data_IF_385903958265
#
_entry.id   IF_385903958265
#
_cell.length_a   1.000
_cell.length_b   1.000
_cell.length_c   1.000
_cell.angle_alpha   90.00
_cell.angle_beta   90.00
_cell.angle_gamma   90.00
#
_symmetry.space_group_name_H-M   'P 1'
#
loop_
_entity.id
_entity.type
_entity.pdbx_description
1 polymer ?
#
# COMPACT_ATOMS: atom_id res chain seq x y z
N UNK A 1 -35.43 -39.41 25.92
CA UNK A 1 -35.40 -38.61 25.23
C UNK A 1 -34.20 -37.67 24.89
N UNK A 2 -32.91 -37.62 24.75
CA UNK A 2 -31.85 -37.33 24.56
C UNK A 2 -31.87 -35.82 24.22
N UNK A 3 -30.49 -35.27 24.88
CA UNK A 3 -30.31 -34.14 23.86
C UNK A 3 -29.97 -34.07 22.45
N UNK A 4 -30.50 -33.40 21.34
CA UNK A 4 -29.64 -34.30 20.18
C UNK A 4 -28.64 -32.95 19.82
N UNK A 5 -27.60 -32.45 20.78
CA UNK A 5 -26.64 -31.80 20.35
C UNK A 5 -25.68 -32.42 18.84
N UNK A 6 -25.83 -31.52 18.28
CA UNK A 6 -24.73 -31.75 16.91
C UNK A 6 -23.65 -30.66 16.69
N UNK A 7 -22.89 -31.16 16.69
CA UNK A 7 -21.57 -30.51 16.93
C UNK A 7 -21.00 -30.76 15.45
N UNK A 8 -20.43 -30.14 14.32
CA UNK A 8 -19.82 -30.39 13.26
C UNK A 8 -18.31 -29.83 14.03
N UNK A 9 -17.26 -31.12 13.25
CA UNK A 9 -16.26 -30.35 13.23
C UNK A 9 -15.27 -30.85 12.01
N UNK A 10 -14.66 -30.04 11.55
CA UNK A 10 -13.74 -29.82 10.60
C UNK A 10 -12.43 -30.08 10.98
N UNK A 11 -11.57 -31.07 11.14
CA UNK A 11 -10.13 -31.09 11.38
C UNK A 11 -9.39 -31.72 10.21
N UNK A 12 -7.57 -31.18 9.51
CA UNK A 12 -7.46 -32.46 9.53
C UNK A 12 -6.11 -31.35 9.40
N UNK A 13 -5.22 -31.65 10.07
CA UNK A 13 -3.72 -31.21 10.02
C UNK A 13 -2.94 -29.47 10.31
N UNK A 14 -3.88 -29.34 11.46
CA UNK A 14 -3.14 -28.17 12.41
C UNK A 14 -3.62 -27.44 12.89
N UNK A 15 -5.31 -26.62 12.42
CA UNK A 15 -6.04 -25.97 12.57
C UNK A 15 -6.75 -26.18 12.14
N UNK A 16 -7.83 -25.98 13.34
CA UNK A 16 -9.44 -26.32 13.26
C UNK A 16 -10.46 -25.68 14.60
N UNK A 17 -11.74 -25.11 13.46
CA UNK A 17 -12.91 -23.99 14.25
C UNK A 17 -14.10 -24.90 13.94
N UNK A 18 -14.97 -24.76 15.21
CA UNK A 18 -16.73 -25.56 14.33
C UNK A 18 -17.41 -25.21 15.75
N UNK A 19 -18.48 -24.86 15.14
CA UNK A 19 -20.08 -24.33 15.35
C UNK A 19 -20.61 -25.39 16.48
N UNK A 20 -21.58 -24.48 17.42
CA UNK A 20 -22.53 -25.50 18.40
C UNK A 20 -23.91 -25.52 18.40
N UNK A 21 -24.81 -26.14 18.11
CA UNK A 21 -25.84 -26.10 17.90
C UNK A 21 -26.55 -27.17 19.26
N UNK A 22 -27.25 -26.91 19.96
CA UNK A 22 -28.06 -27.64 20.90
C UNK A 22 -29.50 -27.64 21.25
N UNK A 23 -30.07 -28.42 21.73
CA UNK A 23 -31.31 -29.05 21.41
C UNK A 23 -31.68 -30.37 22.47
N UNK A 24 -32.90 -29.60 23.31
CA UNK A 24 -33.14 -30.05 24.94
C UNK A 24 -34.23 -30.36 24.99
N UNK A 25 -35.16 -31.87 25.59
CA UNK A 25 -36.62 -32.32 25.85
C UNK A 25 -37.04 -32.15 26.78
N UNK A 26 -38.22 -32.44 27.13
CA UNK A 26 -39.22 -31.40 27.29
C UNK A 26 -39.62 -31.52 28.90
N UNK A 27 -38.69 -31.89 30.29
CA UNK A 27 -39.29 -31.70 31.48
C UNK A 27 -38.25 -30.62 32.10
N UNK A 28 -37.69 -30.08 32.02
CA UNK A 28 -36.94 -28.45 32.62
C UNK A 28 -38.00 -27.41 32.22
N UNK A 29 -38.56 -26.96 33.38
CA UNK A 29 -39.15 -25.51 33.48
C UNK A 29 -38.09 -24.60 33.78
N UNK A 30 -37.84 -23.60 33.05
CA UNK A 30 -37.00 -22.29 32.75
C UNK A 30 -38.19 -21.39 33.01
N UNK A 31 -38.35 -20.50 33.25
CA UNK A 31 -39.11 -19.03 32.96
C UNK A 31 -37.46 -17.86 32.69
N UNK A 32 -37.07 -17.75 31.47
CA UNK A 32 -36.34 -17.00 31.03
C UNK A 32 -37.29 -15.98 29.91
N UNK A 33 -37.43 -14.81 30.11
CA UNK A 33 -38.20 -14.31 29.04
C UNK A 33 -37.04 -13.88 28.08
N UNK A 34 -37.58 -14.90 26.82
CA UNK A 34 -37.27 -15.43 25.61
C UNK A 34 -35.91 -16.37 25.22
N UNK A 35 -35.81 -16.46 24.25
CA UNK A 35 -34.85 -17.61 23.38
C UNK A 35 -33.48 -17.05 23.31
N UNK A 36 -32.69 -16.78 24.08
CA UNK A 36 -31.31 -16.08 24.09
C UNK A 36 -30.71 -18.22 24.04
N UNK A 37 -29.66 -17.54 22.36
CA UNK A 37 -28.69 -19.04 22.41
C UNK A 37 -27.33 -18.60 23.14
N UNK A 38 -27.08 -19.10 24.28
CA UNK A 38 -25.71 -18.64 25.14
C UNK A 38 -24.69 -20.06 25.08
N UNK A 39 -23.73 -19.89 24.01
CA UNK A 39 -22.13 -20.49 24.20
C UNK A 39 -21.32 -20.57 25.22
N UNK A 40 -21.52 -21.03 26.36
CA UNK A 40 -20.64 -21.34 27.72
C UNK A 40 -19.24 -21.78 27.31
N UNK A 41 -18.05 -21.39 27.29
CA UNK A 41 -17.26 -21.67 27.30
C UNK A 41 -16.15 -21.50 28.61
N UNK A 42 -15.51 -22.42 29.37
CA UNK A 42 -14.91 -22.52 30.31
C UNK A 42 -13.91 -21.59 30.85
N UNK A 43 -14.52 -20.89 31.85
CA UNK A 43 -13.45 -19.52 32.51
C UNK A 43 -12.28 -20.14 32.81
N UNK A 44 -11.31 -19.66 32.23
CA UNK A 44 -9.66 -19.54 32.96
C UNK A 44 -10.30 -18.49 34.01
N UNK A 45 -9.44 -18.44 35.01
CA UNK A 45 -9.48 -17.99 36.37
C UNK A 45 -9.80 -16.22 35.80
N UNK A 46 -9.45 -15.77 34.84
CA UNK A 46 -9.82 -14.18 34.12
C UNK A 46 -10.60 -13.84 33.51
N UNK A 47 -11.95 -14.53 33.68
CA UNK A 47 -13.10 -14.45 32.94
C UNK A 47 -14.01 -13.22 33.00
N UNK A 48 -13.92 -12.20 32.11
CA UNK A 48 -14.42 -11.00 32.40
C UNK A 48 -16.52 -11.49 32.10
N UNK A 49 -17.12 -10.78 33.08
CA UNK A 49 -18.47 -11.37 32.70
C UNK A 49 -18.98 -10.22 32.18
N UNK A 50 -19.84 -10.81 31.58
CA UNK A 50 -20.88 -10.58 30.19
C UNK A 50 -21.73 -9.50 30.71
N UNK A 51 -22.16 -8.39 30.10
CA UNK A 51 -23.09 -7.67 30.69
C UNK A 51 -24.58 -8.05 30.19
N UNK A 52 -25.83 -7.21 30.71
CA UNK A 52 -26.73 -7.59 29.92
C UNK A 52 -26.91 -7.82 28.65
N UNK A 53 -27.51 -8.49 27.56
CA UNK A 53 -27.77 -8.19 26.77
C UNK A 53 -28.91 -7.31 25.82
N UNK A 54 -28.62 -6.09 24.99
CA UNK A 54 -29.48 -5.50 24.37
C UNK A 54 -30.89 -5.70 24.04
N UNK A 55 -31.77 -4.60 24.05
CA UNK A 55 -33.10 -4.74 24.15
C UNK A 55 -33.82 -5.44 22.79
N UNK A 56 -34.97 -6.24 22.84
CA UNK A 56 -35.21 -6.79 21.65
C UNK A 56 -34.94 -6.16 20.15
N UNK A 57 -34.40 -6.75 19.26
CA UNK A 57 -33.42 -6.35 17.81
C UNK A 57 -32.43 -6.06 17.91
N UNK A 58 -31.83 -6.22 18.95
CA UNK A 58 -30.42 -5.64 19.12
C UNK A 58 -29.44 -6.64 19.06
N UNK A 59 -27.77 -7.11 18.49
CA UNK A 59 -27.11 -8.21 19.09
C UNK A 59 -25.67 -7.12 19.63
N UNK A 60 -25.03 -7.63 20.68
CA UNK A 60 -24.40 -7.08 21.26
C UNK A 60 -23.13 -8.33 20.74
N UNK A 61 -21.64 -7.92 20.71
CA UNK A 61 -20.80 -8.21 20.81
C UNK A 61 -19.49 -8.00 21.36
N UNK A 62 -18.99 -9.14 21.88
CA UNK A 62 -17.84 -9.33 23.23
C UNK A 62 -16.79 -10.17 22.44
N UNK A 63 -15.74 -9.02 22.59
CA UNK A 63 -14.25 -9.76 22.60
C UNK A 63 -13.49 -10.30 24.06
N UNK A 64 -13.04 -11.88 23.71
CA UNK A 64 -12.38 -12.73 24.93
C UNK A 64 -11.10 -12.62 23.96
N UNK A 65 -9.95 -12.91 24.80
CA UNK A 65 -8.56 -13.00 24.75
C UNK A 65 -8.45 -14.07 23.92
N UNK A 66 -8.88 -14.68 22.82
CA UNK A 66 -8.27 -15.88 22.01
C UNK A 66 -10.12 -15.84 21.00
N UNK A 67 -11.20 -15.40 21.14
CA UNK A 67 -12.44 -15.50 20.90
C UNK A 67 -13.39 -14.21 20.68
N UNK A 68 -14.49 -14.86 19.86
CA UNK A 68 -15.81 -13.31 20.10
C UNK A 68 -17.20 -14.15 20.69
N UNK A 69 -17.27 -13.35 21.00
CA UNK A 69 -18.91 -14.02 21.35
C UNK A 69 -20.15 -12.93 21.01
N UNK A 70 -20.78 -13.24 20.18
CA UNK A 70 -22.15 -12.89 19.58
C UNK A 70 -23.47 -12.73 20.40
N UNK A 71 -24.36 -12.35 20.64
CA UNK A 71 -25.24 -12.30 21.83
C UNK A 71 -26.54 -11.06 20.89
N UNK A 72 -27.69 -11.84 21.14
CA UNK A 72 -29.21 -11.10 20.63
C UNK A 72 -29.98 -11.99 20.53
N UNK A 73 -31.53 -11.46 19.46
CA UNK A 73 -32.20 -12.20 19.35
C UNK A 73 -32.30 -12.83 18.06
N UNK A 74 -32.39 -13.77 17.42
CA UNK A 74 -31.86 -14.80 16.06
C UNK A 74 -32.29 -14.19 15.15
N UNK A 75 -33.30 -13.15 14.71
CA UNK A 75 -33.27 -12.41 13.44
C UNK A 75 -31.81 -11.52 13.54
N UNK A 76 -31.77 -11.12 14.58
CA UNK A 76 -30.42 -10.09 14.74
C UNK A 76 -29.09 -10.69 14.23
N UNK A 77 -29.11 -12.21 14.72
CA UNK A 77 -28.16 -12.76 15.13
C UNK A 77 -28.02 -13.11 13.61
N UNK A 78 -29.41 -14.13 13.02
CA UNK A 78 -28.74 -13.94 11.38
C UNK A 78 -28.47 -13.39 10.25
N UNK A 79 -28.69 -11.75 10.50
CA UNK A 79 -28.66 -10.54 9.98
C UNK A 79 -26.76 -10.20 10.26
N UNK A 80 -26.02 -10.62 11.28
CA UNK A 80 -24.93 -10.71 11.75
C UNK A 80 -24.17 -11.48 11.46
N UNK A 81 -24.85 -12.92 11.50
CA UNK A 81 -24.34 -14.10 10.77
C UNK A 81 -23.71 -14.03 9.56
N UNK A 82 -25.21 -13.51 7.93
CA UNK A 82 -25.09 -12.83 6.97
C UNK A 82 -23.67 -11.91 6.52
N UNK A 83 -23.86 -10.84 7.38
CA UNK A 83 -22.81 -10.26 7.44
C UNK A 83 -21.13 -10.70 7.85
N UNK A 84 -21.35 -11.74 8.89
CA UNK A 84 -20.18 -12.41 8.95
C UNK A 84 -19.51 -13.04 8.18
N UNK A 85 -20.68 -14.13 7.52
CA UNK A 85 -20.05 -14.96 6.53
C UNK A 85 -19.24 -13.97 4.89
N UNK A 86 -19.54 -12.62 5.09
CA UNK A 86 -18.73 -11.63 4.50
C UNK A 86 -17.62 -11.60 5.27
N UNK A 87 -18.06 -10.76 5.91
CA UNK A 87 -16.67 -10.54 6.87
C UNK A 87 -15.70 -11.55 7.51
N UNK A 88 -16.71 -12.92 7.61
CA UNK A 88 -15.33 -14.02 7.91
C UNK A 88 -14.15 -14.33 6.80
N UNK A 89 -14.84 -13.90 5.21
CA UNK A 89 -14.33 -14.35 4.36
C UNK A 89 -13.25 -13.25 3.63
N UNK A 90 -13.58 -11.94 3.87
CA UNK A 90 -12.88 -10.83 3.77
C UNK A 90 -11.33 -10.72 4.78
N UNK A 91 -11.60 -11.23 6.22
CA UNK A 91 -11.18 -11.18 7.04
C UNK A 91 -10.16 -12.64 6.81
N UNK A 92 -10.22 -13.58 6.20
CA UNK A 92 -9.60 -14.45 5.92
C UNK A 92 -8.61 -14.30 5.04
N UNK A 93 -9.24 -13.52 3.59
CA UNK A 93 -9.02 -12.75 2.82
C UNK A 93 -7.66 -11.95 3.36
N UNK A 94 -8.07 -11.16 4.06
CA UNK A 94 -7.05 -10.03 4.56
C UNK A 94 -5.91 -10.40 5.17
N UNK A 95 -6.11 -11.52 6.15
CA UNK A 95 -5.21 -12.08 6.74
C UNK A 95 -3.93 -13.19 6.22
N UNK A 96 -4.79 -13.51 4.98
CA UNK A 96 -4.14 -14.44 3.87
C UNK A 96 -3.30 -13.55 3.11
N UNK A 97 -3.97 -12.17 3.00
CA UNK A 97 -3.15 -11.58 1.75
C UNK A 97 -1.90 -10.69 2.75
N UNK A 98 -2.15 -10.04 4.61
CA UNK A 98 -1.14 -9.44 5.21
C UNK A 98 -0.55 -11.60 5.55
N UNK A 99 -0.26 -12.09 5.24
CA UNK A 99 0.45 -13.49 5.97
C UNK A 99 1.89 -13.37 4.39
N UNK A 100 1.07 -12.89 3.24
CA UNK A 100 1.77 -12.86 1.99
C UNK A 100 2.65 -11.94 2.26
N UNK A 101 4.06 -12.26 1.84
CA UNK A 101 5.06 -11.38 1.75
C UNK A 101 5.41 -11.25 0.29
N UNK A 102 5.16 -10.04 -0.14
CA UNK A 102 5.93 -9.72 -1.75
C UNK A 102 7.53 -9.78 -1.31
N UNK A 103 7.55 -10.98 -1.90
CA UNK A 103 9.60 -11.23 -1.70
C UNK A 103 10.38 -10.61 -3.00
N UNK A 104 9.21 -10.21 -4.22
CA UNK A 104 9.41 -9.67 -5.39
C UNK A 104 8.77 -8.58 -6.52
N UNK A 105 9.51 -8.01 -7.38
CA UNK A 105 8.28 -7.40 -8.02
C UNK A 105 8.73 -7.80 -9.44
N UNK A 106 8.09 -8.14 -10.32
CA UNK A 106 8.66 -8.58 -11.61
C UNK A 106 8.45 -7.06 -12.73
N UNK A 107 9.65 -7.53 -13.44
CA UNK A 107 9.78 -6.90 -14.80
C UNK A 107 9.08 -7.63 -16.29
N UNK A 108 8.92 -6.89 -17.07
CA UNK A 108 8.69 -7.42 -18.34
C UNK A 108 10.27 -8.34 -19.27
N UNK A 109 11.43 -7.60 -19.22
CA UNK A 109 12.47 -7.70 -19.51
C UNK A 109 13.73 -8.21 -18.16
N UNK A 110 14.71 -8.34 -18.19
CA UNK A 110 15.88 -8.04 -16.92
C UNK A 110 14.80 -9.54 -15.88
N UNK A 111 16.04 -9.48 -14.72
CA UNK A 111 15.94 -9.75 -13.64
C UNK A 111 14.86 -9.10 -12.79
N UNK A 112 13.67 -10.38 -11.76
CA UNK A 112 13.13 -9.59 -10.94
C UNK A 112 13.87 -8.42 -9.77
N UNK A 113 13.18 -7.16 -9.22
CA UNK A 113 13.50 -6.60 -8.24
C UNK A 113 13.03 -7.30 -6.84
N UNK A 114 13.83 -7.83 -6.48
CA UNK A 114 14.09 -8.86 -4.60
C UNK A 114 13.41 -7.26 -4.00
N UNK A 115 12.52 -8.14 -3.09
CA UNK A 115 11.93 -7.28 -1.96
C UNK A 115 11.94 -7.88 -0.57
N UNK A 116 11.51 -8.08 0.36
CA UNK A 116 11.25 -8.61 1.25
C UNK A 116 12.24 -8.29 2.44
N UNK A 117 13.31 -9.38 1.99
CA UNK A 117 14.96 -9.46 2.59
C UNK A 117 15.29 -7.72 2.78
N UNK A 118 15.61 -6.88 2.02
CA UNK A 118 16.17 -5.63 1.99
C UNK A 118 14.75 -5.05 1.70
N UNK A 119 14.72 -3.06 1.53
CA UNK A 119 13.83 -2.31 1.34
C UNK A 119 14.47 -1.47 -0.13
N UNK A 120 13.83 -1.67 -1.20
CA UNK A 120 13.94 -1.03 -2.20
C UNK A 120 13.98 0.23 -2.46
N UNK A 121 14.90 1.01 -2.56
CA UNK A 121 14.97 2.38 -3.20
C UNK A 121 14.89 2.82 -4.36
N UNK A 122 13.74 3.30 -4.77
CA UNK A 122 13.59 4.62 -6.17
C UNK A 122 14.10 5.93 -5.82
N UNK A 123 14.93 6.49 -6.80
CA UNK A 123 15.87 7.72 -6.98
C UNK A 123 14.76 8.58 -7.87
N UNK A 124 14.27 9.57 -7.31
CA UNK A 124 13.97 10.88 -8.26
C UNK A 124 14.48 11.26 -9.09
N UNK A 125 14.31 11.61 -10.65
CA UNK A 125 14.86 12.42 -11.01
C UNK A 125 13.70 13.18 -12.22
N UNK A 126 13.31 14.42 -11.38
CA UNK A 126 12.24 15.63 -12.38
C UNK A 126 13.76 16.15 -13.51
N UNK A 127 12.58 16.14 -14.40
CA UNK A 127 13.28 16.81 -15.54
C UNK A 127 13.00 18.25 -15.88
N UNK A 128 13.09 19.24 -15.86
CA UNK A 128 13.01 20.71 -16.31
C UNK A 128 13.03 21.07 -17.47
N UNK A 129 12.12 21.55 -17.97
CA UNK A 129 12.51 22.61 -19.48
C UNK A 129 13.85 22.55 -19.85
N UNK A 130 14.71 23.69 -18.69
CA UNK A 130 15.99 24.37 -19.27
C UNK A 130 17.15 22.90 -19.65
N UNK A 131 16.58 21.58 -19.28
CA UNK A 131 17.57 20.57 -19.21
C UNK A 131 18.10 20.30 -20.68
N UNK A 132 17.05 20.59 -21.61
CA UNK A 132 17.44 19.85 -22.84
C UNK A 132 17.00 20.64 -24.04
N UNK A 133 16.76 21.74 -23.94
CA UNK A 133 16.40 22.99 -24.91
C UNK A 133 17.23 24.03 -25.66
N UNK A 134 18.31 23.37 -25.32
CA UNK A 134 19.77 24.20 -26.11
C UNK A 134 20.03 23.68 -27.34
N UNK A 135 19.46 23.32 -28.81
CA UNK A 135 20.25 22.54 -29.56
C UNK A 135 21.41 22.76 -29.82
N UNK A 136 22.53 23.30 -29.58
CA UNK A 136 23.97 23.16 -29.39
C UNK A 136 24.66 21.71 -29.47
N UNK A 137 25.79 21.57 -30.63
CA UNK A 137 26.06 19.90 -30.71
C UNK A 137 27.57 19.91 -29.52
N UNK A 138 27.45 19.02 -28.54
CA UNK A 138 27.86 18.96 -26.66
C UNK A 138 28.11 19.65 -25.64
N UNK A 139 26.79 20.43 -25.39
CA UNK A 139 25.97 20.90 -24.31
C UNK A 139 24.41 21.01 -24.05
N UNK A 140 23.79 20.24 -22.86
CA UNK A 140 23.98 19.08 -21.73
C UNK A 140 23.03 18.26 -21.85
N UNK A 141 23.32 17.09 -22.38
CA UNK A 141 22.62 15.72 -21.95
C UNK A 141 22.96 14.97 -20.36
N UNK A 142 23.70 16.46 -19.97
CA UNK A 142 24.60 15.34 -18.90
C UNK A 142 24.50 15.51 -17.73
N UNK A 143 23.60 16.84 -17.03
CA UNK A 143 23.49 16.57 -15.78
C UNK A 143 22.28 15.74 -15.26
N UNK A 144 21.57 15.22 -16.31
CA UNK A 144 20.47 14.17 -15.70
C UNK A 144 21.43 12.74 -15.38
N UNK A 145 22.16 12.88 -16.71
CA UNK A 145 22.76 11.58 -16.68
C UNK A 145 24.28 11.52 -15.60
N UNK A 146 24.72 12.02 -15.46
CA UNK A 146 25.41 12.25 -14.11
C UNK A 146 24.83 12.09 -12.63
N UNK A 147 23.48 12.53 -12.84
CA UNK A 147 22.85 12.45 -11.20
C UNK A 147 21.63 10.89 -11.36
N UNK A 148 21.92 10.36 -12.72
CA UNK A 148 21.53 9.21 -12.58
C UNK A 148 22.77 8.04 -12.04
N UNK A 149 24.06 8.30 -12.91
CA UNK A 149 25.08 7.69 -12.56
C UNK A 149 25.62 7.52 -10.85
N UNK A 150 25.01 8.93 -10.66
CA UNK A 150 25.58 9.24 -8.88
C UNK A 150 23.82 8.45 -8.15
N UNK A 151 22.93 8.39 -8.57
CA UNK A 151 22.10 7.61 -7.97
C UNK A 151 22.03 5.75 -8.02
N UNK A 152 22.86 5.55 -9.16
CA UNK A 152 23.01 4.29 -9.22
C UNK A 152 24.01 3.84 -8.17
N UNK A 153 25.20 4.82 -7.93
CA UNK A 153 26.28 4.81 -7.21
C UNK A 153 26.19 5.25 -6.46
N UNK A 154 25.22 5.72 -5.37
CA UNK A 154 24.18 5.77 -4.22
C UNK A 154 23.46 4.64 -3.90
N UNK A 155 23.35 4.18 -5.09
CA UNK A 155 22.97 2.59 -4.76
C UNK A 155 21.38 2.02 -5.47
N UNK A 156 20.65 3.33 -6.27
CA UNK A 156 19.32 3.14 -6.32
C UNK A 156 19.22 1.89 -6.82
N UNK A 157 17.87 1.43 -6.74
CA UNK A 157 17.00 0.24 -7.18
C UNK A 157 16.54 0.51 -8.62
N UNK A 158 16.04 1.60 -8.94
CA UNK A 158 14.78 1.92 -9.66
C UNK A 158 15.37 3.60 -9.55
N UNK A 159 15.33 4.32 -11.15
CA UNK A 159 14.88 5.59 -11.67
C UNK A 159 14.07 5.81 -12.21
N UNK A 160 13.35 6.95 -10.76
CA UNK A 160 12.10 7.51 -11.61
C UNK A 160 12.12 8.90 -12.12
N UNK A 161 11.78 9.07 -13.25
CA UNK A 161 11.76 9.90 -13.87
C UNK A 161 9.94 10.33 -14.46
N UNK A 162 10.27 12.17 -14.02
CA UNK A 162 9.03 12.46 -13.89
C UNK A 162 9.20 14.10 -14.90
N UNK A 163 8.36 14.21 -15.84
CA UNK A 163 8.53 15.39 -16.52
C UNK A 163 7.07 16.55 -16.38
N UNK A 164 6.54 16.06 -15.90
CA UNK A 164 5.45 17.00 -14.95
C UNK A 164 5.47 17.00 -13.49
N UNK A 165 5.59 18.60 -12.90
CA UNK A 165 5.73 18.72 -11.13
C UNK A 165 4.30 18.27 -10.74
N UNK A 166 4.32 17.28 -10.32
CA UNK A 166 3.22 16.68 -8.85
C UNK A 166 3.00 17.80 -7.97
N UNK A 167 3.45 19.03 -7.69
CA UNK A 167 3.88 19.61 -6.19
C UNK A 167 2.43 20.37 -6.54
N UNK A 168 2.10 20.72 -5.12
CA UNK A 168 1.02 21.45 -5.19
C UNK A 168 1.07 22.53 -5.67
N UNK A 169 0.03 22.79 -6.55
CA UNK A 169 -0.47 24.68 -7.41
C UNK A 169 0.24 24.26 -8.79
N UNK A 170 1.17 23.03 -9.08
CA UNK A 170 1.53 23.14 -10.58
C UNK A 170 0.66 23.09 -11.71
N UNK A 171 1.11 23.69 -12.60
CA UNK A 171 -0.04 23.82 -13.98
C UNK A 171 0.58 22.54 -14.83
N UNK A 172 -1.22 22.49 -15.30
CA UNK A 172 -0.97 20.97 -16.11
C UNK A 172 -0.40 20.91 -17.03
N UNK A 173 0.71 20.14 -17.53
CA UNK A 173 1.15 19.94 -18.89
C UNK A 173 0.46 19.20 -19.72
N UNK A 174 0.64 19.51 -21.55
CA UNK A 174 0.43 18.16 -22.42
C UNK A 174 0.84 16.93 -22.32
N UNK A 175 0.41 15.71 -23.32
CA UNK A 175 0.81 14.55 -23.11
C UNK A 175 2.40 14.63 -24.06
N UNK A 176 2.21 15.65 -24.74
CA UNK A 176 3.06 15.81 -25.65
C UNK A 176 4.42 17.04 -25.34
N UNK A 177 4.24 17.65 -24.22
CA UNK A 177 4.99 17.92 -23.99
C UNK A 177 5.78 17.52 -22.44
N UNK A 178 4.88 16.87 -21.99
CA UNK A 178 5.82 15.97 -21.26
C UNK A 178 6.19 14.71 -21.54
N UNK A 179 5.82 14.43 -22.88
CA UNK A 179 6.88 13.48 -23.57
C UNK A 179 7.73 13.93 -23.93
N UNK A 180 8.15 14.99 -24.64
CA UNK A 180 9.01 15.61 -25.33
C UNK A 180 9.70 15.92 -24.36
N UNK A 181 9.80 16.08 -22.76
CA UNK A 181 10.71 16.26 -21.47
C UNK A 181 11.32 15.02 -21.09
N UNK A 182 10.42 14.09 -21.04
CA UNK A 182 11.16 12.42 -20.31
C UNK A 182 12.11 11.59 -21.72
N UNK A 183 11.52 12.01 -23.28
CA UNK A 183 11.96 10.63 -24.02
C UNK A 183 13.20 11.00 -24.32
N UNK A 184 14.14 11.86 -24.30
CA UNK A 184 15.40 11.95 -24.41
C UNK A 184 15.97 11.97 -23.43
N UNK A 185 15.87 11.89 -22.29
CA UNK A 185 15.95 11.45 -21.01
C UNK A 185 16.55 9.90 -20.77
N UNK A 186 14.80 9.01 -20.92
CA UNK A 186 14.83 7.62 -21.10
C UNK A 186 15.63 7.02 -21.93
N UNK A 187 15.84 7.70 -23.33
CA UNK A 187 16.05 6.52 -24.58
C UNK A 187 17.73 7.14 -23.84
N UNK A 188 18.49 8.12 -23.05
CA UNK A 188 20.10 8.56 -22.86
C UNK A 188 20.50 7.61 -21.81
N UNK A 189 19.62 7.10 -20.92
CA UNK A 189 19.92 6.26 -19.86
C UNK A 189 19.92 5.04 -20.11
N UNK A 190 18.31 4.07 -20.91
CA UNK A 190 18.70 3.02 -21.49
C UNK A 190 20.14 2.53 -22.26
N UNK A 191 20.89 3.87 -23.25
CA UNK A 191 21.82 3.68 -23.85
C UNK A 191 23.27 3.86 -22.89
N UNK A 192 22.98 4.42 -21.95
CA UNK A 192 24.15 4.60 -21.20
C UNK A 192 24.23 4.10 -20.09
N UNK A 193 23.01 2.94 -19.16
CA UNK A 193 23.06 2.47 -17.88
C UNK A 193 21.75 1.48 -18.68
N UNK A 194 22.17 0.21 -19.84
CA UNK A 194 21.40 -0.56 -19.92
C UNK A 194 20.56 -1.74 -19.01
N UNK A 195 21.30 -2.03 -17.63
CA UNK A 195 21.28 -2.74 -16.77
C UNK A 195 19.96 -1.49 -15.54
N UNK A 196 20.04 -0.42 -16.01
CA UNK A 196 19.31 0.13 -14.70
C UNK A 196 17.61 0.06 -14.97
N UNK A 197 16.88 0.34 -14.43
CA UNK A 197 15.41 -0.10 -14.13
C UNK A 197 15.09 1.28 -14.04
N UNK A 198 13.72 1.77 -15.25
CA UNK A 198 13.34 3.03 -15.23
C UNK A 198 11.89 3.06 -15.18
N UNK A 199 11.52 4.32 -14.23
CA UNK A 199 10.38 4.32 -14.39
C UNK A 199 9.61 5.75 -14.24
N UNK A 200 8.62 5.73 -15.18
CA UNK A 200 8.23 6.93 -15.56
C UNK A 200 6.79 7.24 -14.85
N UNK A 201 7.07 8.35 -14.19
CA UNK A 201 6.09 8.97 -13.28
C UNK A 201 4.66 9.75 -13.93
N UNK A 202 3.91 9.86 -14.56
CA UNK A 202 2.90 10.02 -15.46
C UNK A 202 1.90 9.63 -15.07
N UNK A 203 0.81 10.94 -15.28
CA UNK A 203 -0.51 10.32 -15.28
C UNK A 203 -1.10 9.54 -16.50
N UNK A 204 -0.25 10.04 -17.79
CA UNK A 204 -1.59 9.38 -19.05
C UNK A 204 -0.61 8.40 -19.92
N UNK A 205 -1.67 7.42 -20.19
CA UNK A 205 -1.51 6.66 -21.04
C UNK A 205 -0.35 6.62 -22.66
N UNK A 206 -0.70 7.77 -22.97
CA UNK A 206 0.39 8.38 -23.76
C UNK A 206 2.06 8.36 -23.88
N UNK A 207 1.84 9.22 -23.04
CA UNK A 207 2.74 9.58 -21.86
C UNK A 207 3.61 7.83 -21.74
N UNK A 208 3.62 7.20 -21.13
CA UNK A 208 3.49 5.73 -21.02
C UNK A 208 4.11 5.42 -21.58
N UNK A 209 2.89 5.26 -22.79
CA UNK A 209 3.44 4.34 -23.88
C UNK A 209 4.55 4.79 -24.56
N UNK A 210 4.41 5.92 -24.66
CA UNK A 210 6.23 6.31 -25.53
C UNK A 210 7.23 5.94 -24.42
N UNK A 211 7.12 6.42 -23.52
CA UNK A 211 8.21 6.02 -22.43
C UNK A 211 8.72 4.63 -22.47
N UNK A 212 7.82 3.78 -22.33
CA UNK A 212 7.79 2.43 -22.42
C UNK A 212 8.82 1.89 -23.59
N UNK A 213 8.28 2.21 -24.69
CA UNK A 213 8.78 2.20 -25.92
C UNK A 213 9.84 2.78 -26.42
N UNK A 214 10.39 3.89 -25.56
CA UNK A 214 11.60 4.16 -25.73
C UNK A 214 12.49 3.58 -24.48
N UNK A 215 11.81 2.50 -23.21
CA UNK A 215 12.61 1.71 -22.77
C UNK A 215 12.92 1.85 -21.64
N UNK A 216 11.52 2.69 -21.07
CA UNK A 216 11.50 2.42 -19.78
C UNK A 216 10.68 1.39 -18.97
N UNK A 217 10.76 0.61 -18.09
CA UNK A 217 10.63 -0.35 -17.52
C UNK A 217 9.04 -0.74 -16.70
N UNK A 218 8.97 0.27 -16.05
CA UNK A 218 7.99 0.88 -14.89
C UNK A 218 6.64 1.67 -15.24
N UNK A 219 5.63 1.62 -14.72
CA UNK A 219 4.79 2.87 -14.53
C UNK A 219 4.80 3.97 -12.95
N UNK A 220 4.97 4.80 -13.12
CA UNK A 220 4.06 5.01 -11.58
C UNK A 220 3.11 6.19 -11.66
N UNK A 221 1.92 5.58 -11.59
CA UNK A 221 0.67 6.46 -12.00
C UNK A 221 -0.10 7.22 -10.47
N UNK A 222 0.51 8.23 -10.41
CA UNK A 222 -0.09 9.24 -9.05
C UNK A 222 -1.57 9.66 -9.08
N UNK A 223 -2.10 9.18 -10.30
CA UNK A 223 -3.77 9.19 -10.25
C UNK A 223 -4.41 7.90 -10.27
N UNK A 224 -3.76 6.74 -9.84
CA UNK A 224 -3.64 5.24 -9.45
C UNK A 224 -4.88 4.59 -10.69
N UNK A 225 -4.37 4.89 -11.59
CA UNK A 225 -5.21 4.43 -12.93
C UNK A 225 -6.58 5.11 -13.52
N UNK A 226 -6.39 6.29 -13.15
CA UNK A 226 -8.12 7.09 -13.39
C UNK A 226 -8.07 7.20 -15.32
N UNK A 227 -6.83 7.11 -16.23
CA UNK A 227 -6.70 7.01 -17.45
C UNK A 227 -6.85 5.93 -17.75
N UNK A 228 -8.20 5.13 -18.37
CA UNK A 228 -8.56 4.02 -18.80
C UNK A 228 -7.96 2.94 -19.52
N UNK A 229 -6.99 3.57 -20.32
CA UNK A 229 -6.14 3.14 -21.04
C UNK A 229 -4.81 2.56 -20.56
N UNK A 230 -4.42 3.11 -19.33
CA UNK A 230 -3.52 3.00 -18.33
C UNK A 230 -2.92 1.45 -18.43
N UNK A 231 -4.43 0.75 -17.70
CA UNK A 231 -4.29 -0.28 -16.70
C UNK A 231 -3.81 -1.87 -18.00
N UNK A 232 -4.52 -1.38 -19.28
CA UNK A 232 -4.55 -2.42 -20.43
C UNK A 232 -3.09 -1.98 -21.02
N UNK A 233 -2.65 -0.64 -20.77
CA UNK A 233 -1.06 -0.42 -21.51
C UNK A 233 -0.47 -1.78 -20.45
N UNK A 234 -0.28 -1.37 -19.24
CA UNK A 234 0.50 -1.89 -18.07
C UNK A 234 0.07 -3.38 -18.48
N UNK A 235 -0.96 -4.26 -18.70
CA UNK A 235 -0.97 -5.63 -19.24
C UNK A 235 -0.71 -6.28 -20.68
N UNK A 236 -0.46 -4.91 -21.73
CA UNK A 236 -0.26 -5.52 -23.18
C UNK A 236 1.26 -5.14 -22.76
N UNK A 237 1.83 -4.39 -21.89
CA UNK A 237 3.53 -4.46 -21.91
C UNK A 237 3.90 -5.09 -21.05
N UNK A 238 3.60 -6.18 -20.10
CA UNK A 238 3.10 -6.97 -19.09
C UNK A 238 4.59 -6.16 -17.77
N UNK A 239 4.29 -4.72 -17.76
CA UNK A 239 4.79 -3.69 -16.56
C UNK A 239 4.54 -3.16 -15.65
N UNK A 240 5.32 -3.50 -14.75
CA UNK A 240 5.15 -3.10 -13.20
C UNK A 240 4.05 -1.67 -12.97
N UNK A 241 3.22 -1.64 -12.04
CA UNK A 241 2.96 -0.07 -11.81
C UNK A 241 2.58 -0.42 -10.52
N UNK A 242 2.69 1.12 -10.47
CA UNK A 242 2.87 1.88 -8.83
C UNK A 242 1.24 2.60 -9.03
N UNK A 243 -0.15 1.85 -8.70
CA UNK A 243 -1.18 2.64 -8.47
C UNK A 243 -1.25 3.80 -7.13
N UNK A 244 -1.16 5.09 -6.80
CA UNK A 244 -1.40 6.21 -5.85
C UNK A 244 -2.59 6.04 -5.72
N UNK A 245 -2.71 6.63 -4.22
CA UNK A 245 -4.27 6.93 -3.60
C UNK A 245 -3.96 8.55 -3.71
N UNK A 246 -4.53 9.62 -4.51
CA UNK A 246 -4.43 10.84 -4.38
C UNK A 246 -5.89 11.51 -4.14
N UNK A 247 -6.21 12.39 -4.08
CA UNK A 247 -8.01 13.01 -4.18
C UNK A 247 -7.67 14.45 -4.63
N UNK A 248 -8.61 14.62 -5.75
CA UNK A 248 -8.50 15.70 -6.42
C UNK A 248 -7.39 15.36 -7.28
N UNK A 249 -6.83 16.58 -7.93
CA UNK A 249 -5.32 16.88 -8.74
C UNK A 249 -4.43 17.37 -8.14
N UNK A 250 -3.14 17.68 -8.53
CA UNK A 250 -2.09 18.34 -7.81
C UNK A 250 -2.50 19.99 -7.85
N UNK A 251 -3.52 20.45 -8.59
CA UNK A 251 -3.82 21.82 -8.37
C UNK A 251 -4.70 21.91 -7.22
N UNK A 252 -6.01 20.89 -7.04
CA UNK A 252 -7.24 20.98 -6.12
C UNK A 252 -6.72 19.92 -4.73
N UNK A 253 -6.28 19.13 -4.72
CA UNK A 253 -5.55 18.59 -3.47
C UNK A 253 -5.65 19.02 -1.90
N UNK A 254 -5.11 20.18 -2.12
CA UNK A 254 -4.62 20.72 -0.99
C UNK A 254 -5.95 21.39 -0.61
N UNK A 255 -6.60 21.87 -1.48
CA UNK A 255 -7.92 23.10 -1.34
C UNK A 255 -8.82 22.26 -0.27
N UNK A 256 -9.29 20.80 -0.11
CA UNK A 256 -9.54 20.25 1.08
C UNK A 256 -9.16 19.01 1.27
N UNK A 257 -8.79 18.58 2.76
CA UNK A 257 -7.70 17.39 3.08
C UNK A 257 -8.16 16.75 4.00
N UNK A 258 -9.91 17.39 4.55
CA UNK A 258 -10.78 16.40 5.48
C UNK A 258 -11.09 15.26 4.85
N UNK A 259 -10.94 14.47 5.45
CA UNK A 259 -11.55 12.59 5.18
C UNK A 259 -12.32 12.20 6.78
N UNK A 260 -13.79 11.48 6.89
CA UNK A 260 -14.37 10.76 7.45
C UNK A 260 -13.42 9.49 8.05
N UNK A 261 -12.81 9.01 7.30
CA UNK A 261 -12.02 7.97 7.85
C UNK A 261 -11.08 7.85 7.09
N UNK A 262 -9.79 8.19 7.09
CA UNK A 262 -8.46 8.88 6.35
C UNK A 262 -8.28 7.11 6.03
N UNK A 263 -8.30 6.64 6.91
CA UNK A 263 -7.36 5.05 6.22
C UNK A 263 -8.57 4.06 5.54
N UNK A 264 -9.29 4.30 6.22
CA UNK A 264 -10.70 2.91 5.14
C UNK A 264 -10.57 3.75 4.12
N UNK A 265 -10.54 5.08 3.58
CA UNK A 265 -10.54 5.88 2.52
C UNK A 265 -9.76 5.22 1.46
N UNK A 266 -8.26 5.40 2.07
CA UNK A 266 -7.44 5.16 1.73
C UNK A 266 -7.17 4.04 1.28
N UNK A 267 -7.73 2.73 2.18
CA UNK A 267 -7.40 1.22 1.62
C UNK A 267 -8.63 1.24 0.54
N UNK A 268 -9.58 1.67 0.55
CA UNK A 268 -10.79 1.29 -0.56
C UNK A 268 -10.57 2.15 -1.89
N UNK A 269 -10.03 3.04 -2.04
CA UNK A 269 -9.11 3.86 -3.16
C UNK A 269 -8.14 2.80 -3.62
N UNK A 270 -7.45 2.30 -2.73
CA UNK A 270 -6.05 1.63 -3.38
C UNK A 270 -6.74 0.11 -4.11
N UNK A 271 -7.39 -0.35 -3.08
CA UNK A 271 -8.31 -1.45 -3.49
C UNK A 271 -9.07 -1.68 -4.88
N UNK A 272 -9.52 -0.42 -5.19
CA UNK A 272 -10.76 -0.48 -6.23
C UNK A 272 -9.53 -0.11 -7.23
N UNK A 273 -8.20 0.53 -7.19
CA UNK A 273 -6.64 0.87 -8.22
C UNK A 273 -6.16 -0.92 -8.75
N UNK A 274 -5.89 -1.65 -7.71
CA UNK A 274 -5.71 -3.17 -7.61
C UNK A 274 -6.71 -3.67 -8.28
N UNK A 275 -7.87 -3.33 -8.10
CA UNK A 275 -9.01 -4.21 -9.04
C UNK A 275 -9.00 -3.93 -10.12
N UNK A 276 -9.24 -2.36 -10.32
CA UNK A 276 -8.88 -1.61 -12.08
C UNK A 276 -7.72 -2.80 -12.90
N UNK A 277 -6.18 -2.67 -12.34
CA UNK A 277 -5.23 -3.20 -12.76
C UNK A 277 -5.59 -4.54 -12.95
N UNK A 278 -5.82 -5.50 -12.06
CA UNK A 278 -6.21 -7.12 -12.58
C UNK A 278 -7.27 -7.62 -13.40
N UNK A 279 -8.62 -6.54 -13.31
CA UNK A 279 -9.20 -6.76 -14.46
C UNK A 279 -8.40 -6.44 -15.80
N UNK A 280 -7.97 -5.41 -15.73
CA UNK A 280 -7.11 -5.35 -17.18
C UNK A 280 -5.94 -6.83 -18.00
N UNK A 281 -5.82 -7.72 -16.55
CA UNK A 281 -5.07 -9.02 -17.10
C UNK A 281 -4.02 -8.63 -16.19
N UNK A 282 -3.32 -7.58 -15.30
CA UNK A 282 -1.84 -7.24 -15.04
C UNK A 282 -1.95 -8.35 -13.90
N UNK A 283 -0.94 -9.48 -13.71
CA UNK A 283 -0.64 -9.92 -12.86
C UNK A 283 -0.40 -9.46 -11.14
N UNK A 284 -0.72 -10.37 -10.19
CA UNK A 284 -0.52 -9.34 -8.70
C UNK A 284 0.93 -9.19 -8.37
N UNK A 285 1.94 -9.87 -9.25
CA UNK A 285 3.51 -9.70 -8.88
C UNK A 285 4.39 -8.21 -9.55
N UNK A 286 2.95 -7.75 -10.59
CA UNK A 286 3.29 -6.45 -11.10
C UNK A 286 2.62 -4.95 -10.53
N UNK A 287 1.69 -5.30 -9.30
CA UNK A 287 1.06 -4.36 -8.83
C UNK A 287 1.80 -3.53 -7.56
N UNK A 288 1.85 -2.25 -7.17
CA UNK A 288 3.07 -1.72 -6.15
C UNK A 288 1.49 -0.48 -5.59
N UNK A 289 1.24 -0.16 -4.15
CA UNK A 289 0.38 0.94 -3.95
C UNK A 289 1.27 1.46 -2.89
N UNK A 290 0.75 2.84 -3.26
CA UNK A 290 1.03 4.03 -2.36
C UNK A 290 0.21 4.60 -2.39
N UNK A 291 0.64 5.04 -0.41
CA UNK A 291 -0.81 6.04 0.17
C UNK A 291 -1.19 7.27 -0.65
N UNK A 292 -0.01 7.93 -0.87
CA UNK A 292 0.44 9.19 -1.50
C UNK A 292 0.28 10.51 -0.28
N UNK A 293 1.59 10.20 0.23
CA UNK A 293 1.95 11.00 1.07
C UNK A 293 2.56 12.22 0.39
N UNK A 294 1.52 13.66 1.28
CA UNK A 294 1.58 15.06 0.83
C UNK A 294 0.68 15.17 -0.10
N UNK A 295 -0.44 14.03 -0.67
CA UNK A 295 -1.57 14.48 -1.85
C UNK A 295 -2.65 14.13 -1.31
N UNK A 296 -3.31 15.52 -0.79
CA UNK A 296 -4.25 15.58 -0.79
C UNK A 296 -5.11 14.96 0.98
N UNK A 297 -3.71 15.20 1.68
CA UNK A 297 -3.72 15.08 2.95
C UNK A 297 -3.17 16.36 4.00
N UNK A 298 -3.81 16.35 5.01
CA UNK A 298 -3.28 17.45 6.30
C UNK A 298 -1.96 16.85 6.58
N UNK A 299 -1.04 17.89 6.96
CA UNK A 299 0.15 17.32 7.80
C UNK A 299 0.17 16.46 8.89
N UNK A 300 -1.33 16.24 9.80
CA UNK A 300 -1.78 15.49 11.14
C UNK A 300 -2.22 13.93 9.95
N UNK A 301 -2.63 13.94 8.87
CA UNK A 301 -3.21 13.03 8.20
C UNK A 301 -1.80 12.19 7.56
N UNK A 302 -1.12 12.76 6.81
CA UNK A 302 0.34 12.01 6.67
C UNK A 302 0.61 11.45 7.72
N UNK A 303 0.88 12.15 8.60
CA UNK A 303 1.68 11.44 10.45
C UNK A 303 0.43 10.02 10.50
N UNK A 304 -0.73 10.34 10.56
CA UNK A 304 -1.59 8.89 10.66
C UNK A 304 -1.41 7.95 9.43
N UNK A 305 -1.45 8.44 8.33
CA UNK A 305 -1.08 7.08 7.33
C UNK A 305 0.44 6.79 7.80
N UNK A 306 1.26 7.21 8.48
CA UNK A 306 3.04 6.59 8.32
C UNK A 306 2.57 5.81 9.58
N UNK A 307 1.95 6.16 10.52
CA UNK A 307 1.32 5.47 11.90
C UNK A 307 0.47 4.18 11.80
N UNK A 308 -0.28 4.46 10.60
CA UNK A 308 -1.57 2.89 10.59
C UNK A 308 -0.95 2.14 8.90
N UNK A 309 0.17 2.76 8.33
CA UNK A 309 0.70 2.16 7.17
C UNK A 309 0.65 0.29 6.62
N UNK A 310 0.63 -0.33 7.92
CA UNK A 310 0.64 -1.37 8.57
C UNK A 310 -0.81 -2.31 7.90
N UNK A 311 -1.36 -1.21 8.17
CA UNK A 311 -3.23 -1.75 7.41
C UNK A 311 -3.34 -2.14 5.64
N UNK A 312 -2.44 -1.27 4.99
CA UNK A 312 -2.28 -1.31 3.48
C UNK A 312 -1.61 -2.71 3.68
N UNK A 313 -1.03 -3.45 4.33
CA UNK A 313 -0.74 -4.75 3.60
C UNK A 313 -1.67 -5.88 3.54
N UNK A 314 -3.08 -5.70 4.19
CA UNK A 314 -4.10 -6.34 3.94
C UNK A 314 -4.68 -6.45 2.54
N UNK A 315 -4.02 -5.22 1.61
CA UNK A 315 -4.13 -5.34 0.15
C UNK A 315 -3.11 -6.82 -0.68
N UNK A 316 -2.34 -6.81 0.53
CA UNK A 316 -1.44 -7.91 -0.07
C UNK A 316 -0.31 -7.64 -1.75
N UNK A 317 -0.19 -6.44 -1.45
CA UNK A 317 0.82 -5.45 -2.72
C UNK A 317 1.95 -4.92 -1.84
N UNK A 318 3.21 -5.35 -2.28
CA UNK A 318 4.70 -3.92 -2.51
C UNK A 318 3.66 -2.94 -2.32
N UNK A 319 3.81 -1.74 -0.76
CA UNK A 319 3.72 -0.92 -0.54
C UNK A 319 4.85 -0.09 -0.68
N UNK A 320 4.98 1.01 -2.09
CA UNK A 320 5.90 2.11 -1.89
C UNK A 320 5.77 3.52 -1.16
N UNK A 321 6.66 4.39 0.00
CA UNK A 321 6.05 5.36 0.31
C UNK A 321 7.13 6.72 -0.03
N UNK A 322 5.87 7.69 -1.31
CA UNK A 322 7.12 8.90 -1.14
C UNK A 322 7.06 10.46 -0.06
N UNK A 323 7.65 9.63 1.16
CA UNK A 323 7.66 10.94 1.67
C UNK A 323 8.83 12.26 1.71
N UNK A 324 9.79 11.68 0.78
CA UNK A 324 10.51 12.36 1.00
C UNK A 324 10.83 14.36 0.80
N UNK A 325 11.21 15.21 1.35
CA UNK A 325 11.23 16.35 1.65
C UNK A 325 9.68 17.17 1.07
N UNK A 326 8.73 16.17 1.96
CA UNK A 326 7.31 16.80 2.08
C UNK A 326 7.28 17.93 2.94
N UNK A 327 6.33 18.59 2.64
CA UNK A 327 5.85 19.98 3.38
C UNK A 327 4.98 19.26 4.52
N UNK A 328 4.71 18.44 5.21
CA UNK A 328 4.51 18.19 6.68
C UNK A 328 5.53 17.90 7.26
N UNK A 329 6.90 17.71 6.68
CA UNK A 329 8.28 17.72 7.58
C UNK A 329 8.67 19.04 7.99
N UNK A 330 8.59 19.96 7.09
CA UNK A 330 8.66 21.04 6.91
C UNK A 330 8.19 22.23 7.94
N UNK A 331 6.75 21.66 8.13
CA UNK A 331 6.17 22.30 9.22
C UNK A 331 6.07 21.74 10.34
N UNK A 332 6.44 20.20 10.49
CA UNK A 332 6.71 19.44 12.14
C UNK A 332 8.52 19.87 12.69
N UNK A 333 8.90 20.04 11.65
CA UNK A 333 10.51 20.80 12.52
C UNK A 333 10.99 22.04 12.03
N UNK A 334 10.15 22.62 11.42
CA UNK A 334 10.18 23.99 10.99
C UNK A 334 11.24 24.42 10.45
N UNK A 335 11.08 23.50 9.36
CA UNK A 335 12.25 23.65 8.34
C UNK A 335 11.27 24.29 6.56
N UNK A 336 11.48 25.11 6.57
CA UNK A 336 10.92 25.99 4.97
C UNK A 336 11.48 25.51 3.56
N UNK A 337 12.87 25.24 3.93
CA UNK A 337 13.29 25.01 3.14
C UNK A 337 13.56 23.35 2.44
N UNK A 338 12.78 22.53 1.07
CA UNK A 338 12.79 21.19 0.98
C UNK A 338 13.87 20.91 1.08
N UNK A 339 15.03 21.08 0.47
CA UNK A 339 16.77 20.65 0.44
C UNK A 339 16.58 20.56 1.85
N UNK A 340 16.72 21.16 2.79
CA UNK A 340 17.24 21.10 3.87
C UNK A 340 16.23 19.79 5.40
N UNK A 341 15.44 19.58 4.25
CA UNK A 341 14.63 18.28 5.04
C UNK A 341 15.23 17.10 5.28
N UNK A 342 16.52 16.83 5.10
CA UNK A 342 17.11 15.64 4.56
C UNK A 342 16.86 15.24 6.08
N UNK A 343 17.00 15.48 7.55
CA UNK A 343 16.82 14.40 8.74
C UNK A 343 15.52 14.08 9.40
N UNK A 344 14.68 15.11 8.71
CA UNK A 344 13.15 14.18 8.88
C UNK A 344 12.86 13.56 7.47
N UNK A 345 12.97 13.66 6.26
CA UNK A 345 12.79 12.75 5.26
C UNK A 345 13.33 11.13 5.57
N UNK A 346 14.60 11.07 6.40
CA UNK A 346 15.22 10.18 6.83
C UNK A 346 14.38 9.35 7.70
N UNK A 347 14.18 10.08 8.50
CA UNK A 347 12.69 9.47 10.08
C UNK A 347 11.66 9.46 9.01
N UNK A 348 11.24 9.66 7.99
CA UNK A 348 9.93 9.19 7.46
C UNK A 348 9.75 8.20 6.68
N UNK A 349 11.40 7.99 6.07
CA UNK A 349 11.50 6.84 5.04
C UNK A 349 11.55 5.52 6.40
N UNK A 350 11.99 5.83 7.25
CA UNK A 350 12.43 4.56 8.55
C UNK A 350 11.07 4.00 9.26
N UNK A 351 10.24 5.27 9.48
CA UNK A 351 8.59 5.09 9.93
C UNK A 351 8.11 4.06 9.15
N UNK A 352 8.37 4.37 7.91
CA UNK A 352 7.61 3.60 6.60
C UNK A 352 7.84 2.26 6.56
N UNK A 353 9.08 2.37 6.72
CA UNK A 353 9.79 0.66 6.40
C UNK A 353 9.48 -0.62 7.56
N UNK A 354 9.57 0.43 8.82
CA UNK A 354 9.21 -0.41 10.05
C UNK A 354 7.41 -0.71 10.41
N UNK A 355 6.88 0.33 9.36
CA UNK A 355 5.18 0.40 9.13
C UNK A 355 4.47 -0.54 7.85
N UNK A 356 5.53 -0.99 7.07
CA UNK A 356 5.36 -1.83 5.77
C UNK A 356 5.84 -1.60 4.59
N UNK A 357 6.33 -0.70 4.07
CA UNK A 357 7.03 -0.12 3.21
C UNK A 357 8.41 -1.23 2.52
N UNK A 358 7.74 -1.93 1.26
CA UNK A 358 8.63 -2.03 0.19
C UNK A 358 9.79 -1.36 -0.29
N UNK A 359 8.98 -0.12 -0.69
CA UNK A 359 9.55 0.60 -1.45
C UNK A 359 9.69 1.92 -0.82
N UNK A 360 10.90 3.00 -1.03
CA UNK A 360 10.97 4.12 -0.41
C UNK A 360 11.61 5.49 -1.73
N UNK A 361 10.60 6.05 -2.32
CA UNK A 361 11.09 7.15 -3.02
C UNK A 361 11.54 8.53 -2.78
N UNK A 362 12.91 8.75 -3.27
CA UNK A 362 13.56 9.37 -2.33
C UNK A 362 14.12 10.52 -3.42
N UNK A 363 14.75 11.55 -2.83
CA UNK A 363 15.74 12.57 -3.47
C UNK A 363 17.51 12.07 -2.92
N UNK A 364 17.75 11.86 -1.71
CA UNK A 364 19.03 11.67 -1.18
C UNK A 364 19.03 9.95 -1.16
N UNK A 365 19.79 9.48 -2.14
CA UNK A 365 19.89 7.78 -2.32
C UNK A 365 20.54 7.82 -1.21
N UNK A 366 21.91 7.76 -1.36
CA UNK A 366 22.71 7.18 -0.18
C UNK A 366 22.50 7.45 1.38
N UNK A 367 21.99 8.77 1.85
CA UNK A 367 21.68 9.11 3.26
C UNK A 367 20.97 7.78 4.03
N UNK A 368 19.79 8.07 2.70
CA UNK A 368 18.35 7.14 2.65
C UNK A 368 18.95 5.48 2.82
N UNK A 369 20.03 5.20 1.60
CA UNK A 369 20.43 3.70 1.85
C UNK A 369 21.25 3.76 3.10
N UNK A 370 21.81 4.28 3.81
CA UNK A 370 22.53 3.97 5.30
C UNK A 370 21.82 4.03 6.41
N UNK A 371 20.81 4.67 6.54
CA UNK A 371 19.56 4.49 7.40
C UNK A 371 19.13 3.24 7.41
N UNK A 372 18.68 2.87 5.94
CA UNK A 372 17.77 1.13 5.73
C UNK A 372 18.78 0.38 5.98
N UNK A 373 20.08 0.32 5.53
CA UNK A 373 20.55 -1.02 6.37
C UNK A 373 21.02 -0.91 7.68
N UNK A 374 20.04 -0.15 8.61
CA UNK A 374 19.81 -0.12 10.32
C UNK A 374 18.41 -0.46 10.25
N UNK A 375 17.82 -0.08 9.29
CA UNK A 375 16.48 -0.12 9.96
C UNK A 375 15.50 -1.54 9.00
N UNK A 376 16.04 -2.08 8.10
CA UNK A 376 15.47 -3.19 7.31
C UNK A 376 15.77 -4.46 8.53
N UNK A 377 17.13 -4.66 9.22
CA UNK A 377 16.91 -6.30 10.68
C UNK A 377 16.16 -5.37 11.59
N UNK A 378 15.42 -4.27 11.57
CA UNK A 378 13.94 -4.14 12.82
C UNK A 378 13.06 -4.61 12.55
N UNK A 379 12.69 -4.55 11.01
CA UNK A 379 11.39 -4.64 10.62
C UNK A 379 10.95 -5.96 11.42
N UNK A 380 9.27 -5.91 11.74
CA UNK A 380 8.57 -6.57 12.59
C UNK A 380 7.98 -7.94 11.66
N UNK A 381 8.97 -8.07 10.66
CA UNK A 381 8.23 -9.36 9.65
C UNK A 381 9.46 -9.59 8.37
N UNK A 382 10.76 -8.87 9.03
CA UNK A 382 11.93 -9.76 8.41
C UNK A 382 11.80 -11.46 8.80
N UNK A 383 12.30 -11.70 7.57
CA UNK A 383 12.24 -13.37 7.79
C UNK A 383 13.42 -13.68 8.49
N UNK A 384 12.86 -14.77 9.57
CA UNK A 384 13.93 -14.83 10.45
C UNK A 384 15.44 -15.38 9.86
N UNK A 385 16.23 -14.73 9.52
CA UNK A 385 17.72 -15.26 9.53
C UNK A 385 18.19 -15.45 10.60
N UNK A 386 17.85 -17.00 11.11
CA UNK A 386 18.82 -17.31 12.60
C UNK A 386 19.88 -17.55 11.46
N UNK A 387 20.92 -16.69 11.25
CA UNK A 387 22.02 -16.77 10.92
C UNK A 387 23.54 -16.68 12.25
N UNK A 388 23.65 -17.78 12.36
CA UNK A 388 24.76 -18.27 13.06
C UNK A 388 25.60 -17.05 12.95
N UNK A 389 25.78 -16.70 14.24
CA UNK A 389 27.38 -15.49 14.74
C UNK A 389 28.07 -16.76 16.30
#
# INVERSE_FOLDING_TARGET
>A
MALGIRIWTLSHAGDAAALLEVERPPSARWRLPWPCLAAQIPAGPDAIPLPEPPARGGAALFEGRRSWVACGDAQALARLAESWADVGERLAKALERFSRRPDRLRFATGPDLELGSRTAVMGILNVTPDSFSDGGLYAEPDAALRRVEAMLEEGADIVDVGGESTRPGAAEIDAEEEARRVLPVIEAIRRRFPEARVSIDTRRSITARLALDAGADMINDVSGLADPAMAALAAERRCPVVVMHMRGTPQTMQRDTRYEDLIGEVYAGLERSVDRALAAGLSDDRIVIDPGIGFGKSAEGNETLLRHLSVLRGLGRPILVGASRKSFIGRRTGEPEPARRLPGSIAAAVAAVLGGASIVRVHDVAPTRRALAVADPLRPWAVGGTGER
#
